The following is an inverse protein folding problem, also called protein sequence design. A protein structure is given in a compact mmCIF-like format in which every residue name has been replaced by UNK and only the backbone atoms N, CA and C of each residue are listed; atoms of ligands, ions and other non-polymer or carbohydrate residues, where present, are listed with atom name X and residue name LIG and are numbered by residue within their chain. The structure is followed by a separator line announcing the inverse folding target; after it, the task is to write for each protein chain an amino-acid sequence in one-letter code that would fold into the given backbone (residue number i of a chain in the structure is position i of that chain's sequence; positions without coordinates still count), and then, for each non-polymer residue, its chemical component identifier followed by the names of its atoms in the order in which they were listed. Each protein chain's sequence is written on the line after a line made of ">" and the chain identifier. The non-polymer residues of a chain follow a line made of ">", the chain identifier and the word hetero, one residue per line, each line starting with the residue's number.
data_IF_930371680650
#
_entry.id   IF_930371680650
#
_cell.length_a   1.000
_cell.length_b   1.000
_cell.length_c   1.000
_cell.angle_alpha   90.00
_cell.angle_beta   90.00
_cell.angle_gamma   90.00
#
_symmetry.space_group_name_H-M   'P 1'
#
loop_
_entity.id
_entity.type
_entity.pdbx_description
1 polymer ?
#
# COMPACT_ATOMS: atom_id res chain seq x y z
N UNK A 1 24.90 22.56 -19.55
CA UNK A 1 23.50 21.45 -19.87
C UNK A 1 23.03 21.68 -21.54
N UNK A 2 23.54 21.11 -22.20
CA UNK A 2 22.93 21.66 -23.56
C UNK A 2 21.56 21.62 -24.23
N UNK A 3 21.11 22.71 -25.18
CA UNK A 3 19.61 22.73 -25.52
C UNK A 3 19.07 21.50 -25.57
N UNK A 4 20.00 20.68 -26.23
CA UNK A 4 19.25 19.36 -26.55
C UNK A 4 18.73 18.72 -25.50
N UNK A 5 19.68 18.75 -24.33
CA UNK A 5 18.70 17.62 -23.05
C UNK A 5 18.04 18.34 -22.42
N UNK A 6 18.00 19.81 -22.16
CA UNK A 6 16.62 20.51 -21.72
C UNK A 6 14.90 20.46 -22.70
N UNK A 7 15.21 20.04 -23.76
CA UNK A 7 14.06 20.13 -24.55
C UNK A 7 13.26 18.49 -24.74
N UNK A 8 14.34 17.54 -24.14
CA UNK A 8 13.97 16.03 -24.03
C UNK A 8 13.63 15.71 -22.74
N UNK A 9 13.54 16.40 -21.54
CA UNK A 9 13.49 16.50 -20.72
C UNK A 9 12.06 17.12 -20.32
N UNK A 10 12.20 18.41 -20.83
CA UNK A 10 10.77 18.99 -20.97
C UNK A 10 9.85 18.14 -21.61
N UNK A 11 10.13 17.65 -22.73
CA UNK A 11 8.76 16.28 -23.37
C UNK A 11 8.63 15.54 -22.51
N UNK A 12 9.18 14.84 -21.74
CA UNK A 12 8.81 14.02 -21.09
C UNK A 12 8.46 13.91 -19.57
N UNK A 13 8.08 15.60 -19.18
CA UNK A 13 7.05 16.15 -18.49
C UNK A 13 5.83 16.18 -18.68
N UNK A 14 5.73 16.58 -20.09
CA UNK A 14 5.06 16.68 -20.92
C UNK A 14 3.65 15.46 -20.69
N UNK A 15 4.49 14.76 -20.42
CA UNK A 15 3.68 13.32 -20.50
C UNK A 15 3.21 13.51 -18.90
N UNK A 16 2.51 13.78 -18.43
CA UNK A 16 1.60 13.46 -17.76
C UNK A 16 1.99 11.88 -17.35
N UNK A 17 2.17 10.90 -16.51
CA UNK A 17 2.61 9.72 -16.47
C UNK A 17 0.98 8.99 -16.11
N UNK A 18 0.64 8.25 -17.24
CA UNK A 18 -0.94 7.59 -16.96
C UNK A 18 -1.09 6.51 -15.94
N UNK A 19 -0.03 6.64 -14.97
CA UNK A 19 -0.17 5.68 -13.31
C UNK A 19 -0.88 5.99 -12.44
N UNK A 20 -1.23 7.78 -12.46
CA UNK A 20 -1.96 8.05 -11.85
C UNK A 20 -3.50 8.47 -12.37
N UNK A 21 -4.37 8.41 -11.64
CA UNK A 21 -5.65 8.90 -11.67
C UNK A 21 -5.92 10.35 -11.58
N UNK A 22 -6.11 11.57 -12.35
CA UNK A 22 -6.27 12.81 -12.14
C UNK A 22 -7.78 13.12 -11.15
N UNK A 23 -7.64 13.62 -10.20
CA UNK A 23 -8.91 13.79 -9.83
C UNK A 23 -9.11 15.03 -9.18
N UNK A 24 -10.46 15.40 -9.34
CA UNK A 24 -10.89 16.72 -9.25
C UNK A 24 -10.79 17.48 -7.65
N UNK A 25 -10.28 18.74 -8.06
CA UNK A 25 -10.03 19.43 -6.35
C UNK A 25 -10.96 19.09 -5.19
N UNK A 26 -12.61 19.57 -6.00
CA UNK A 26 -13.77 18.38 -4.75
C UNK A 26 -13.64 17.36 -4.14
N UNK A 27 -13.14 16.42 -5.10
CA UNK A 27 -13.11 15.29 -4.68
C UNK A 27 -12.08 14.50 -4.27
N UNK A 28 -11.42 14.86 -2.99
CA UNK A 28 -10.02 15.22 -2.85
C UNK A 28 -10.47 13.77 -1.15
N UNK A 29 -11.84 13.91 -0.61
CA UNK A 29 -12.18 13.24 0.02
C UNK A 29 -11.66 11.71 -0.10
N UNK A 30 -11.92 11.22 -1.22
CA UNK A 30 -11.94 9.78 -2.06
C UNK A 30 -10.07 9.27 -1.91
N UNK A 31 -9.48 10.22 -1.60
CA UNK A 31 -7.82 10.23 -1.36
C UNK A 31 -7.71 9.77 0.33
N UNK A 32 -8.74 10.16 1.08
CA UNK A 32 -8.51 10.14 2.34
C UNK A 32 -9.02 8.33 2.71
N UNK A 33 -7.93 7.90 3.46
CA UNK A 33 -7.64 6.23 3.68
C UNK A 33 -9.34 6.12 5.07
N UNK A 34 -9.32 5.27 4.39
CA UNK A 34 -10.90 4.98 4.97
C UNK A 34 -10.54 3.43 6.13
N UNK A 35 -10.25 3.84 7.08
CA UNK A 35 -9.79 2.59 7.91
C UNK A 35 -11.38 1.44 7.39
N UNK A 36 -10.96 0.07 6.84
CA UNK A 36 -11.94 -0.81 6.61
C UNK A 36 -12.56 -1.31 8.53
N UNK A 37 -13.99 -1.72 7.84
CA UNK A 37 -14.57 -2.26 9.05
C UNK A 37 -13.99 -3.71 9.18
N UNK A 38 -13.76 -3.66 10.84
CA UNK A 38 -13.05 -5.50 11.32
C UNK A 38 -14.05 -5.70 12.66
N UNK A 39 -15.11 -4.82 12.14
CA UNK A 39 -15.88 -5.42 13.83
C UNK A 39 -16.51 -7.00 13.44
N UNK A 40 -16.22 -7.43 12.36
CA UNK A 40 -16.85 -8.52 11.72
C UNK A 40 -15.42 -10.01 12.63
N UNK A 41 -14.37 -9.16 12.69
CA UNK A 41 -13.67 -10.44 13.73
C UNK A 41 -13.23 -10.55 15.18
N UNK A 42 -13.48 -11.59 15.59
CA UNK A 42 -13.22 -11.03 16.88
C UNK A 42 -12.10 -11.09 17.51
N UNK A 43 -11.02 -10.89 16.60
CA UNK A 43 -9.43 -10.82 17.07
C UNK A 43 -8.34 -10.37 16.15
N UNK A 44 -8.04 -9.01 16.19
CA UNK A 44 -6.68 -8.79 15.50
C UNK A 44 -5.20 -8.88 15.53
N UNK A 45 -4.76 -9.78 14.74
CA UNK A 45 -3.17 -9.65 15.10
C UNK A 45 -2.77 -8.67 13.99
N UNK A 46 -1.39 -8.14 14.74
CA UNK A 46 -0.77 -6.77 14.07
C UNK A 46 1.05 -7.68 14.22
N UNK A 47 1.15 -8.13 13.19
CA UNK A 47 2.27 -9.28 12.72
C UNK A 47 3.52 -8.00 11.78
N UNK A 48 4.49 -7.17 12.76
CA UNK A 48 5.47 -6.96 12.31
C UNK A 48 6.67 -7.71 11.66
N UNK A 49 8.00 -7.29 11.20
CA UNK A 49 9.33 -7.90 10.87
C UNK A 49 8.97 -9.54 10.54
N UNK A 50 9.29 -9.71 9.53
CA UNK A 50 9.65 -10.95 9.53
C UNK A 50 10.55 -11.74 9.06
N UNK A 51 10.71 -11.33 8.03
CA UNK A 51 12.74 -10.82 7.72
C UNK A 51 13.16 -12.42 6.98
N UNK A 52 12.03 -13.14 6.48
CA UNK A 52 11.91 -14.49 5.64
C UNK A 52 11.72 -15.57 6.74
N UNK A 53 11.87 -15.34 7.84
CA UNK A 53 11.65 -16.44 8.89
C UNK A 53 10.44 -17.30 9.02
N UNK A 54 10.27 -17.88 8.26
CA UNK A 54 9.22 -19.01 7.97
C UNK A 54 8.64 -19.66 9.05
N UNK A 55 9.76 -20.11 10.06
CA UNK A 55 9.21 -21.09 10.74
C UNK A 55 8.71 -20.84 12.10
N UNK A 56 9.19 -19.70 12.49
CA UNK A 56 8.53 -18.63 13.75
C UNK A 56 7.26 -18.12 13.24
N UNK A 57 6.88 -17.86 12.11
CA UNK A 57 5.75 -17.35 11.49
C UNK A 57 4.55 -18.45 11.66
N UNK A 58 5.21 -19.44 10.86
CA UNK A 58 4.07 -20.89 11.19
C UNK A 58 4.11 -21.50 12.68
N UNK A 59 4.52 -20.96 13.96
CA UNK A 59 4.88 -21.82 14.65
C UNK A 59 3.57 -21.22 15.39
N UNK A 60 3.82 -19.22 15.35
CA UNK A 60 2.56 -18.12 15.40
C UNK A 60 1.56 -18.19 14.86
N UNK A 61 1.11 -18.62 14.28
CA UNK A 61 0.04 -18.52 12.80
C UNK A 61 -0.86 -19.82 12.94
N UNK A 62 0.01 -21.50 13.77
CA UNK A 62 -0.49 -21.98 13.49
C UNK A 62 -1.45 -22.61 12.07
N UNK A 63 -2.77 -22.54 12.45
CA UNK A 63 -4.23 -22.87 11.71
C UNK A 63 -4.97 -21.76 12.44
N UNK A 64 -4.42 -21.44 10.78
CA UNK A 64 -5.69 -19.38 10.55
C UNK A 64 -7.11 -19.73 10.75
N UNK A 65 -7.67 -18.99 11.36
CA UNK A 65 -8.83 -18.56 12.16
C UNK A 65 -10.19 -17.18 11.06
N UNK A 66 -10.77 -18.10 10.95
CA UNK A 66 -11.87 -17.07 9.77
C UNK A 66 -12.35 -16.06 10.23
N UNK A 67 -12.56 -16.05 11.81
CA UNK A 67 -13.27 -14.87 12.77
C UNK A 67 -11.66 -14.28 12.84
N UNK A 68 -11.02 -14.46 12.48
CA UNK A 68 -9.32 -13.61 12.66
C UNK A 68 -8.90 -12.13 11.91
N UNK A 69 -8.58 -11.30 12.05
CA UNK A 69 -7.63 -10.38 10.96
C UNK A 69 -6.66 -10.71 11.38
N UNK A 70 -5.50 -10.90 10.34
CA UNK A 70 -3.90 -11.03 10.09
C UNK A 70 -3.52 -9.35 9.40
N UNK A 71 -2.88 -8.58 10.46
CA UNK A 71 -2.54 -7.49 9.88
C UNK A 71 -0.91 -8.02 9.87
N UNK A 72 -0.29 -8.14 8.27
CA UNK A 72 1.13 -7.71 8.14
C UNK A 72 1.97 -6.22 8.13
N UNK A 73 2.78 -5.57 8.86
CA UNK A 73 2.90 -4.53 8.95
C UNK A 73 4.19 -4.18 7.85
N UNK A 74 4.38 -5.42 7.59
CA UNK A 74 5.60 -5.10 6.55
C UNK A 74 7.01 -4.96 7.33
N UNK A 75 8.50 -5.34 6.70
CA UNK A 75 9.70 -4.78 6.53
C UNK A 75 10.03 -3.40 5.44
#
# INVERSE_FOLDING_TARGET
>A
VSQSLLKKTHHLLERIPKKYTILNPNDWKKCLYQMPNLSKYRKIHHIGDIQGCFSILKEYLQELEDDECYIFLGD
#
